data_IF_571143463127
#
_entry.id   IF_571143463127
#
_cell.length_a   1.000
_cell.length_b   1.000
_cell.length_c   1.000
_cell.angle_alpha   90.00
_cell.angle_beta   90.00
_cell.angle_gamma   90.00
#
_symmetry.space_group_name_H-M   'P 1'
#
loop_
_entity.id
_entity.type
_entity.pdbx_description
1 polymer ?
#
# COMPACT_ATOMS: atom_id res chain seq x y z
N UNK A 1 -4.16 35.51 13.80
CA UNK A 1 -3.14 34.57 13.11
C UNK A 1 -2.01 34.71 13.41
N UNK A 2 -1.14 33.52 13.52
CA UNK A 2 -0.03 33.54 13.94
C UNK A 2 1.00 32.33 13.10
N UNK A 3 0.93 33.06 12.13
CA UNK A 3 1.78 31.61 10.68
C UNK A 3 2.66 32.61 10.54
N UNK A 4 3.69 31.81 10.33
CA UNK A 4 5.34 32.05 10.01
C UNK A 4 5.50 32.03 8.11
N UNK A 5 5.56 33.22 7.35
CA UNK A 5 5.79 32.88 5.92
C UNK A 5 7.24 33.61 5.80
N UNK A 6 8.44 32.69 4.93
CA UNK A 6 9.58 33.06 4.41
C UNK A 6 9.56 33.16 2.78
N UNK A 7 9.54 34.13 2.43
CA UNK A 7 9.80 34.20 0.33
C UNK A 7 8.42 35.03 -0.03
N UNK A 8 9.01 35.15 -1.18
CA UNK A 8 8.13 36.25 -2.13
C UNK A 8 6.25 35.39 -2.32
N UNK A 9 5.57 35.80 -2.40
CA UNK A 9 4.15 35.29 -2.69
C UNK A 9 3.89 34.17 -1.54
N UNK A 10 4.95 33.70 -0.52
CA UNK A 10 4.78 32.79 0.18
C UNK A 10 2.96 33.22 0.95
N UNK A 11 2.46 31.96 1.65
CA UNK A 11 1.20 32.22 2.36
C UNK A 11 1.26 31.05 3.50
N UNK A 12 0.86 32.02 4.73
CA UNK A 12 0.32 30.71 5.95
C UNK A 12 -1.16 31.09 6.31
N UNK A 13 -2.28 30.21 6.74
CA UNK A 13 -2.67 29.98 8.04
C UNK A 13 -2.84 29.93 8.98
N UNK A 14 -3.87 30.09 9.63
CA UNK A 14 -4.08 29.65 11.40
C UNK A 14 -2.81 28.87 11.89
N UNK A 15 -1.63 29.16 12.41
CA UNK A 15 -0.57 28.35 12.99
C UNK A 15 0.27 27.82 12.17
N UNK A 16 0.14 28.12 10.29
CA UNK A 16 0.99 27.86 9.56
C UNK A 16 2.43 28.22 9.31
N UNK A 17 2.97 27.30 8.35
CA UNK A 17 4.60 27.40 7.79
C UNK A 17 4.27 27.43 6.94
N UNK A 18 4.86 28.20 5.90
CA UNK A 18 5.57 28.41 4.46
C UNK A 18 6.80 29.13 4.25
N UNK A 19 7.35 28.11 3.72
CA UNK A 19 9.02 28.60 3.20
C UNK A 19 8.63 28.34 1.83
N UNK A 20 9.56 29.51 1.28
CA UNK A 20 9.79 29.41 -0.31
C UNK A 20 9.06 30.13 -1.17
N UNK A 21 9.39 30.92 -2.31
CA UNK A 21 8.82 31.26 -3.44
C UNK A 21 7.54 31.16 -3.62
N UNK A 22 5.99 31.36 -3.58
CA UNK A 22 4.76 30.82 -3.57
C UNK A 22 4.49 29.70 -3.06
N UNK A 23 4.81 29.41 -2.04
CA UNK A 23 4.55 28.34 -0.82
C UNK A 23 3.43 28.55 0.10
N UNK A 24 2.20 27.35 0.01
CA UNK A 24 1.35 27.66 0.10
C UNK A 24 0.44 27.07 1.29
N UNK A 25 0.71 27.76 2.97
CA UNK A 25 -0.05 26.73 3.86
C UNK A 25 -1.32 26.97 4.25
N UNK A 26 -2.11 27.78 3.44
CA UNK A 26 -3.03 28.67 3.68
C UNK A 26 -4.78 28.25 3.09
N UNK A 27 -4.24 28.29 2.06
CA UNK A 27 -5.57 27.70 1.05
C UNK A 27 -6.33 26.35 0.81
N UNK A 28 -7.11 25.78 1.59
CA UNK A 28 -7.65 24.68 1.73
C UNK A 28 -7.99 24.33 0.19
N UNK A 29 -8.28 22.70 0.19
CA UNK A 29 -8.59 22.58 -1.26
C UNK A 29 -9.97 22.39 -1.24
N UNK A 30 -10.58 23.12 -2.61
CA UNK A 30 -12.12 22.88 -3.17
C UNK A 30 -12.40 21.43 -2.21
N UNK A 31 -13.76 21.66 -1.78
CA UNK A 31 -14.30 20.33 -1.40
C UNK A 31 -14.22 19.61 -0.43
N UNK A 32 -13.28 20.10 0.36
CA UNK A 32 -12.82 19.42 2.11
C UNK A 32 -13.18 20.30 2.95
N UNK A 33 -14.03 19.78 3.86
CA UNK A 33 -14.27 20.15 5.44
C UNK A 33 -13.04 20.73 6.22
N UNK A 34 -13.15 21.80 6.58
CA UNK A 34 -12.36 22.00 8.05
C UNK A 34 -12.90 20.95 9.22
N UNK A 35 -12.04 20.26 9.02
CA UNK A 35 -12.42 19.20 10.90
C UNK A 35 -12.22 20.25 12.15
N UNK A 36 -11.94 21.42 12.27
CA UNK A 36 -12.19 22.12 13.31
C UNK A 36 -13.57 22.62 13.15
N UNK A 37 -14.48 22.75 13.95
CA UNK A 37 -15.29 23.27 14.13
C UNK A 37 -15.31 24.57 14.38
N UNK A 38 -16.06 25.81 13.82
CA UNK A 38 -16.08 27.54 13.99
C UNK A 38 -15.01 27.93 13.16
N UNK A 39 -14.16 27.51 11.76
CA UNK A 39 -13.57 28.21 11.22
C UNK A 39 -14.80 29.26 10.00
N UNK A 40 -14.79 30.74 9.70
CA UNK A 40 -15.91 31.40 9.23
C UNK A 40 -14.84 31.63 7.78
N UNK A 41 -13.24 30.93 7.70
CA UNK A 41 -12.17 31.32 6.71
C UNK A 41 -11.97 29.70 6.23
N UNK A 42 -12.10 29.50 4.52
CA UNK A 42 -11.90 28.66 4.12
C UNK A 42 -9.70 28.45 4.23
N UNK A 43 -9.38 28.72 5.16
CA UNK A 43 -7.82 28.37 5.67
C UNK A 43 -7.64 27.34 5.96
N UNK A 44 -6.29 26.67 6.14
CA UNK A 44 -6.23 25.87 6.22
C UNK A 44 -5.46 25.93 7.77
N UNK A 45 -5.34 25.01 9.08
CA UNK A 45 -4.71 25.11 10.30
C UNK A 45 -3.71 24.13 10.57
N UNK A 46 -2.19 24.25 10.82
CA UNK A 46 -1.30 24.03 11.76
C UNK A 46 -0.65 23.04 9.95
N UNK A 47 -1.39 23.85 9.20
CA UNK A 47 -0.21 23.10 7.87
C UNK A 47 1.32 23.61 7.82
N UNK A 48 2.12 23.02 6.81
CA UNK A 48 3.64 23.23 6.66
C UNK A 48 3.45 22.61 5.57
N UNK A 49 4.24 24.26 4.55
CA UNK A 49 4.37 23.95 3.20
C UNK A 49 6.03 24.55 3.13
N UNK A 50 7.03 23.69 2.66
CA UNK A 50 8.21 23.87 2.36
C UNK A 50 8.53 23.53 1.29
N UNK A 51 9.19 24.98 -0.02
CA UNK A 51 10.01 24.30 -1.00
C UNK A 51 9.07 25.61 -2.14
N UNK A 52 9.22 25.74 -3.27
CA UNK A 52 9.02 26.74 -4.14
C UNK A 52 7.97 26.45 -4.67
N UNK A 53 6.60 27.18 -4.72
CA UNK A 53 5.26 26.49 -5.00
C UNK A 53 4.69 24.92 -4.02
N UNK A 54 5.48 24.86 -2.89
CA UNK A 54 4.77 24.03 -2.14
C UNK A 54 3.69 23.94 -1.24
N UNK A 55 2.22 23.21 -0.94
CA UNK A 55 1.30 23.23 -0.74
C UNK A 55 0.87 22.45 -0.05
N UNK A 56 0.14 22.93 1.14
CA UNK A 56 -0.54 22.28 2.29
C UNK A 56 -1.47 22.86 2.69
N UNK A 57 -2.98 22.05 1.78
CA UNK A 57 -3.95 22.33 1.70
C UNK A 57 -4.81 21.60 2.46
N UNK A 58 -4.94 20.82 3.25
CA UNK A 58 -5.65 20.49 4.79
C UNK A 58 -4.96 20.54 6.02
N UNK A 59 -5.45 20.76 6.49
CA UNK A 59 -5.58 21.19 8.32
C UNK A 59 -4.78 19.87 8.71
N UNK A 60 -3.46 20.41 9.30
CA UNK A 60 -2.55 19.46 9.86
C UNK A 60 -1.32 18.52 8.60
N UNK A 61 -1.72 19.06 7.78
CA UNK A 61 -0.86 18.56 6.71
C UNK A 61 0.67 19.20 6.31
N UNK A 62 1.45 18.10 5.73
CA UNK A 62 2.85 19.08 5.89
C UNK A 62 3.20 18.58 3.88
N UNK A 63 3.54 19.73 3.49
CA UNK A 63 4.42 19.34 2.00
C UNK A 63 5.37 20.06 2.25
N UNK A 64 6.40 19.13 1.83
CA UNK A 64 8.14 19.18 1.68
C UNK A 64 8.92 19.24 0.40
N UNK A 65 9.16 19.81 -0.19
CA UNK A 65 10.36 19.78 -1.95
C UNK A 65 9.20 20.89 -2.62
N UNK A 66 9.95 21.26 -3.49
CA UNK A 66 9.22 22.20 -4.89
C UNK A 66 8.30 21.64 -5.58
N UNK A 67 6.87 22.44 -5.91
CA UNK A 67 6.02 21.87 -6.14
C UNK A 67 5.01 20.33 -5.09
N UNK A 68 5.76 20.57 -4.22
CA UNK A 68 5.18 18.68 -3.08
C UNK A 68 3.36 19.80 -2.48
N UNK A 69 2.67 18.71 -3.01
CA UNK A 69 1.10 19.10 -2.35
C UNK A 69 0.59 17.91 -1.49
N UNK A 70 -0.25 18.59 -0.89
CA UNK A 70 -1.28 17.39 -0.32
C UNK A 70 -2.53 17.21 -0.59
N UNK A 71 -3.11 16.95 -2.03
CA UNK A 71 -3.98 17.15 -2.62
C UNK A 71 -4.86 15.75 -2.48
N UNK A 72 -3.76 14.81 -2.21
CA UNK A 72 -4.61 13.26 -1.68
C UNK A 72 -3.90 13.27 -0.13
N UNK A 73 -5.09 13.47 0.69
CA UNK A 73 -5.31 13.00 2.25
C UNK A 73 -4.81 11.79 2.35
N UNK A 74 -4.43 11.57 3.41
CA UNK A 74 -4.28 9.99 4.38
C UNK A 74 -5.36 9.58 4.29
N UNK A 75 -5.35 8.60 4.34
CA UNK A 75 -6.37 7.23 4.41
C UNK A 75 -6.46 6.76 5.82
N UNK A 76 -7.45 6.01 6.40
CA UNK A 76 -7.70 4.87 7.14
C UNK A 76 -7.51 3.84 6.65
N UNK A 77 -6.34 2.90 7.68
CA UNK A 77 -6.47 1.72 6.68
C UNK A 77 -5.11 0.78 7.84
N UNK A 78 -5.96 -0.24 8.50
CA UNK A 78 -5.52 -1.21 9.44
C UNK A 78 -5.03 -2.36 8.80
N UNK A 79 -5.66 -2.51 7.47
CA UNK A 79 -5.75 -4.21 7.06
C UNK A 79 -6.07 -3.85 5.57
N UNK A 80 -5.95 -5.13 5.17
CA UNK A 80 -5.99 -5.07 3.28
C UNK A 80 -6.68 -6.93 3.53
N UNK A 81 -7.47 -7.09 2.61
CA UNK A 81 -8.06 -8.50 2.66
C UNK A 81 -7.54 -8.47 0.86
N UNK A 82 -6.82 -9.45 1.19
CA UNK A 82 -5.85 -10.75 -0.33
C UNK A 82 -6.96 -11.40 -1.57
N UNK A 83 -6.52 -11.59 -2.69
CA UNK A 83 -7.48 -12.02 -3.33
C UNK A 83 -8.18 -13.47 -3.10
N UNK A 84 -7.15 -14.34 -1.72
CA UNK A 84 -7.83 -15.58 -1.63
C UNK A 84 -8.77 -15.36 0.03
N UNK A 85 -9.18 -14.11 0.07
CA UNK A 85 -9.95 -13.88 0.98
C UNK A 85 -9.13 -13.54 2.30
N UNK A 86 -7.90 -13.85 2.70
CA UNK A 86 -7.22 -13.81 3.42
C UNK A 86 -7.26 -12.18 4.00
N UNK A 87 -7.17 -12.67 5.62
CA UNK A 87 -7.33 -10.42 6.12
C UNK A 87 -6.18 -10.61 6.81
N UNK A 88 -5.08 -9.51 6.02
CA UNK A 88 -3.77 -8.97 6.72
C UNK A 88 -3.83 -7.85 7.48
N UNK A 89 -3.51 -7.21 8.41
CA UNK A 89 -3.77 -6.45 9.52
C UNK A 89 -2.05 -6.13 10.10
N UNK A 90 -2.02 -5.32 10.37
CA UNK A 90 -0.47 -4.38 10.93
C UNK A 90 -1.54 -2.95 11.78
N UNK A 91 -0.16 -2.20 12.65
CA UNK A 91 -0.84 -1.59 13.51
C UNK A 91 -0.59 -0.29 12.99
N UNK A 92 -1.85 0.81 13.71
CA UNK A 92 -1.95 1.82 13.28
C UNK A 92 -3.04 1.95 12.48
N UNK A 93 -3.08 3.44 11.65
CA UNK A 93 -3.86 3.86 10.46
C UNK A 93 -5.16 3.72 10.46
N UNK A 94 -5.55 3.44 11.67
CA UNK A 94 -7.33 3.24 12.08
C UNK A 94 -8.10 5.01 12.48
N UNK A 95 -6.94 5.70 12.98
CA UNK A 95 -7.60 7.14 13.37
C UNK A 95 -7.08 8.22 12.68
N UNK A 96 -5.91 8.04 11.68
CA UNK A 96 -6.13 8.91 10.33
C UNK A 96 -7.07 9.36 9.92
N UNK A 97 -6.98 11.05 9.94
CA UNK A 97 -7.41 11.87 9.51
C UNK A 97 -6.91 12.05 7.79
N UNK A 98 -7.55 12.73 6.78
CA UNK A 98 -7.17 13.18 6.06
C UNK A 98 -6.09 13.86 5.67
N UNK A 99 -5.47 14.96 6.87
CA UNK A 99 -4.79 15.68 6.92
C UNK A 99 -3.42 15.42 7.27
N UNK A 100 -3.51 14.02 8.48
CA UNK A 100 -2.42 13.39 8.67
C UNK A 100 -1.48 13.00 7.61
N UNK A 101 -1.05 13.66 7.00
CA UNK A 101 0.06 13.12 5.71
C UNK A 101 1.49 14.45 5.57
N UNK A 102 2.02 13.49 5.36
CA UNK A 102 3.72 13.93 4.47
C UNK A 102 3.60 14.13 3.44
N UNK A 103 3.89 14.76 2.52
CA UNK A 103 3.72 14.73 1.31
C UNK A 103 5.52 15.32 1.32
N UNK A 104 5.82 14.37 0.01
CA UNK A 104 7.54 14.90 -0.35
C UNK A 104 7.29 15.30 -1.80
N UNK A 105 5.91 15.09 -2.39
CA UNK A 105 6.24 15.24 -4.16
C UNK A 105 4.32 15.39 -4.45
N UNK A 106 4.11 15.08 -5.92
CA UNK A 106 2.82 15.32 -6.76
C UNK A 106 2.64 14.22 -7.15
N UNK A 107 1.41 13.70 -7.61
CA UNK A 107 1.16 12.98 -8.35
C UNK A 107 1.96 12.75 -9.76
N UNK A 108 2.73 11.70 -10.13
CA UNK A 108 3.55 11.87 -11.53
C UNK A 108 5.26 12.25 -11.24
N UNK A 109 5.09 12.96 -9.73
CA UNK A 109 6.20 13.72 -9.33
C UNK A 109 6.72 13.31 -7.74
N UNK A 110 6.76 11.71 -7.66
CA UNK A 110 7.13 11.42 -5.89
C UNK A 110 8.37 11.56 -6.20
N UNK A 111 8.85 11.66 -4.78
CA UNK A 111 10.58 11.54 -4.44
C UNK A 111 10.89 10.17 -3.88
N UNK A 112 11.95 9.76 -3.62
CA UNK A 112 12.35 8.78 -2.92
C UNK A 112 12.49 9.20 -1.39
N UNK A 113 12.51 8.52 -0.38
CA UNK A 113 13.43 9.19 0.59
C UNK A 113 14.93 7.89 0.57
N UNK A 114 15.87 8.35 0.71
CA UNK A 114 17.25 8.35 0.91
C UNK A 114 17.34 8.13 2.56
N UNK A 115 18.29 7.16 2.62
CA UNK A 115 19.67 6.97 4.40
C UNK A 115 18.08 7.01 4.99
N UNK A 116 17.13 6.29 4.76
CA UNK A 116 15.89 6.13 5.85
C UNK A 116 17.33 4.38 6.59
N UNK A 117 17.36 4.47 7.91
CA UNK A 117 17.86 3.65 8.72
C UNK A 117 16.63 2.18 8.66
N UNK A 118 17.03 1.23 9.28
CA UNK A 118 15.97 0.14 9.41
C UNK A 118 14.85 0.66 10.02
N UNK A 119 14.04 0.37 10.36
CA UNK A 119 12.53 0.69 11.40
C UNK A 119 12.81 -0.70 12.12
N UNK A 120 12.14 -0.80 13.12
CA UNK A 120 11.33 -1.74 13.89
C UNK A 120 10.81 -2.93 13.48
N UNK A 121 10.93 -3.94 13.33
CA UNK A 121 10.21 -5.25 12.44
C UNK A 121 9.43 -5.83 13.79
N UNK A 122 8.52 -5.80 14.34
CA UNK A 122 7.06 -6.56 15.00
C UNK A 122 5.98 -5.90 14.64
N UNK A 123 5.18 -6.74 15.51
CA UNK A 123 3.91 -6.90 15.35
C UNK A 123 3.04 -5.31 15.46
N UNK A 124 3.76 -4.46 16.23
CA UNK A 124 3.39 -3.39 17.10
C UNK A 124 3.96 -1.74 16.51
N UNK A 125 4.95 -1.81 15.49
CA UNK A 125 5.72 -1.14 14.96
C UNK A 125 4.91 -0.27 14.17
N UNK A 126 5.31 0.94 14.03
CA UNK A 126 4.39 1.93 12.95
C UNK A 126 6.16 2.62 11.96
N UNK A 127 6.71 1.97 12.16
CA UNK A 127 8.34 2.72 11.63
C UNK A 127 8.40 2.44 10.02
N UNK A 128 8.89 3.23 9.35
CA UNK A 128 9.21 2.95 8.08
C UNK A 128 10.61 2.24 8.28
N UNK A 129 10.18 1.14 7.02
CA UNK A 129 11.04 -0.06 6.60
C UNK A 129 11.90 0.58 5.32
N UNK A 130 12.60 -0.13 5.30
CA UNK A 130 13.75 0.20 3.93
C UNK A 130 13.91 -0.89 3.20
N UNK A 131 14.67 -0.77 1.55
CA UNK A 131 14.45 -1.34 0.63
C UNK A 131 15.55 -2.58 1.24
N UNK A 132 16.51 -2.54 1.73
CA UNK A 132 17.20 -3.77 2.49
C UNK A 132 16.36 -4.97 3.63
N UNK A 133 15.40 -4.11 4.27
CA UNK A 133 14.64 -4.63 5.11
C UNK A 133 13.45 -6.15 4.07
N UNK A 134 13.12 -5.16 3.24
CA UNK A 134 12.56 -6.14 2.36
C UNK A 134 12.76 -6.96 1.43
N UNK A 135 14.23 -6.60 1.17
CA UNK A 135 14.83 -7.78 0.07
C UNK A 135 15.19 -9.07 1.43
N UNK A 136 15.78 -8.47 3.21
CA UNK A 136 15.92 -10.24 3.61
C UNK A 136 14.76 -10.80 3.43
N UNK A 137 13.01 -10.15 3.64
CA UNK A 137 12.25 -11.06 3.97
C UNK A 137 11.61 -11.80 2.30
N UNK A 138 12.19 -11.32 1.47
CA UNK A 138 11.82 -11.61 -0.40
C UNK A 138 12.66 -12.70 -0.24
N UNK A 139 13.81 -12.75 -0.05
CA UNK A 139 14.62 -13.95 0.59
C UNK A 139 14.75 -15.08 1.06
N UNK A 140 13.77 -14.90 1.83
CA UNK A 140 13.51 -15.50 3.16
C UNK A 140 12.05 -16.33 2.29
N UNK A 141 11.62 -15.73 1.84
CA UNK A 141 9.67 -15.95 1.33
C UNK A 141 10.29 -17.13 0.33
N UNK A 142 11.25 -16.70 -0.74
CA UNK A 142 11.57 -17.32 -1.85
C UNK A 142 11.77 -18.87 -1.77
N UNK A 143 10.61 -19.71 -2.44
CA UNK A 143 10.75 -21.51 -2.49
C UNK A 143 12.02 -21.69 -2.82
N UNK A 144 12.69 -22.05 -1.72
CA UNK A 144 14.73 -22.50 -2.06
C UNK A 144 14.33 -24.03 -3.13
N UNK A 145 13.81 -24.75 -2.61
CA UNK A 145 13.28 -25.99 -3.12
C UNK A 145 12.61 -26.26 -4.40
N UNK A 146 11.51 -25.05 -4.62
CA UNK A 146 10.50 -25.64 -5.48
C UNK A 146 10.76 -24.42 -6.69
N UNK A 147 10.65 -24.61 -7.80
CA UNK A 147 10.93 -23.98 -9.15
C UNK A 147 10.03 -24.66 -10.12
N UNK A 148 8.88 -23.22 -10.53
CA UNK A 148 8.01 -23.18 -11.79
C UNK A 148 8.76 -22.39 -12.66
N UNK A 149 8.90 -23.01 -13.88
CA UNK A 149 9.27 -22.09 -15.10
C UNK A 149 7.84 -22.54 -16.30
N UNK A 150 7.41 -20.93 -16.37
CA UNK A 150 6.37 -21.27 -17.08
C UNK A 150 6.00 -20.18 -17.87
N UNK A 151 5.52 -20.03 -19.11
CA UNK A 151 4.97 -19.04 -19.79
C UNK A 151 3.31 -19.01 -19.78
N UNK A 152 2.74 -20.15 -19.45
CA UNK A 152 1.18 -20.72 -19.10
C UNK A 152 0.97 -19.28 -17.69
N UNK A 153 -0.79 -18.59 -17.73
CA UNK A 153 -0.80 -18.25 -16.92
C UNK A 153 -1.78 -18.78 -15.70
N UNK A 154 -2.21 -19.56 -16.40
CA UNK A 154 -3.05 -20.91 -15.46
C UNK A 154 -2.31 -21.26 -14.17
N UNK A 155 -3.35 -20.97 -12.98
CA UNK A 155 -2.51 -21.42 -12.09
C UNK A 155 -1.31 -20.85 -11.36
N UNK A 156 -1.17 -18.91 -12.11
CA UNK A 156 0.06 -18.33 -11.30
C UNK A 156 -0.07 -17.49 -10.39
N UNK A 157 -1.49 -17.42 -10.48
CA UNK A 157 -2.59 -16.85 -9.02
C UNK A 157 -2.89 -17.60 -8.18
N UNK A 158 -2.11 -18.96 -7.74
CA UNK A 158 -2.55 -19.83 -6.92
C UNK A 158 -4.20 -20.13 -7.23
N UNK A 159 -4.82 -19.81 -8.08
CA UNK A 159 -6.14 -20.34 -8.14
C UNK A 159 -6.67 -21.61 -8.83
N UNK A 160 -5.81 -23.01 -8.49
CA UNK A 160 -6.14 -24.28 -9.33
C UNK A 160 -6.54 -25.10 -8.49
N UNK A 161 -5.90 -25.35 -6.92
CA UNK A 161 -7.09 -25.65 -5.87
C UNK A 161 -8.64 -24.90 -5.76
N UNK A 162 -9.09 -25.50 -6.49
CA UNK A 162 -10.82 -25.21 -5.84
C UNK A 162 -11.59 -26.04 -5.06
N UNK A 163 -10.93 -27.44 -4.70
CA UNK A 163 -11.94 -28.27 -3.72
C UNK A 163 -11.33 -28.04 -2.41
N UNK A 164 -12.02 -28.13 -1.01
CA UNK A 164 -11.59 -28.14 0.17
C UNK A 164 -10.41 -29.52 0.35
N UNK A 165 -9.66 -28.52 0.85
CA UNK A 165 -8.06 -29.27 1.46
C UNK A 165 -7.47 -29.88 -0.02
N UNK A 166 -7.64 -28.90 -0.80
CA UNK A 166 -6.88 -30.16 -2.31
C UNK A 166 -5.83 -28.86 -2.47
N UNK A 167 -4.78 -29.62 -3.52
CA UNK A 167 -3.48 -28.87 -3.80
C UNK A 167 -3.36 -29.21 -5.31
N UNK A 168 -2.89 -28.03 -5.95
CA UNK A 168 -2.55 -27.82 -7.14
C UNK A 168 -1.16 -27.28 -7.28
N UNK A 169 -0.42 -27.78 -8.19
CA UNK A 169 0.97 -27.34 -8.35
C UNK A 169 1.40 -27.43 -9.40
N UNK A 170 2.14 -26.57 -10.25
CA UNK A 170 2.53 -26.28 -11.62
C UNK A 170 1.81 -25.42 -12.85
N UNK A 171 1.93 -25.49 -13.62
CA UNK A 171 1.20 -24.29 -14.77
C UNK A 171 -0.17 -25.29 -15.13
N UNK A 172 -0.98 -24.69 -14.88
CA UNK A 172 -2.22 -25.27 -15.52
C UNK A 172 -3.05 -26.67 -14.26
N UNK A 173 -2.38 -26.80 -13.50
CA UNK A 173 -2.20 -28.00 -12.57
C UNK A 173 -3.81 -27.31 -12.29
N UNK A 174 -5.12 -28.45 -11.51
CA UNK A 174 -5.85 -28.29 -11.29
C UNK A 174 -6.96 -29.29 -10.44
N UNK A 175 -7.79 -28.71 -9.66
CA UNK A 175 -8.51 -29.58 -8.77
C UNK A 175 -10.12 -28.98 -9.03
N UNK A 176 -11.07 -30.08 -9.14
CA UNK A 176 -12.63 -29.73 -9.56
C UNK A 176 -12.98 -29.83 -8.22
N UNK A 177 -14.04 -28.73 -8.11
CA UNK A 177 -14.69 -28.48 -7.03
C UNK A 177 -14.91 -29.38 -5.95
N UNK A 178 -15.67 -30.62 -6.78
CA UNK A 178 -16.22 -32.08 -6.05
C UNK A 178 -14.82 -32.98 -5.85
N UNK A 179 -13.54 -32.42 -5.85
CA UNK A 179 -12.85 -33.71 -5.46
C UNK A 179 -12.05 -32.70 -4.19
N UNK A 180 -12.51 -32.32 -2.77
CA UNK A 180 -11.80 -32.42 -2.07
C UNK A 180 -10.82 -33.58 -1.29
N UNK A 181 -9.88 -32.96 -0.96
CA UNK A 181 -8.48 -34.09 -0.55
C UNK A 181 -7.57 -34.11 -1.49
N UNK A 182 -7.95 -33.82 -2.81
CA UNK A 182 -7.15 -34.38 -4.19
C UNK A 182 -5.61 -33.96 -4.34
N UNK A 183 -4.80 -33.80 -4.85
CA UNK A 183 -3.58 -33.68 -4.99
C UNK A 183 -3.17 -33.59 -6.53
N UNK A 184 -3.14 -32.42 -7.34
CA UNK A 184 -2.81 -32.11 -8.86
C UNK A 184 -1.27 -31.31 -8.73
N UNK A 185 0.09 -32.35 -9.24
CA UNK A 185 1.60 -31.52 -9.39
C UNK A 185 1.71 -32.01 -11.15
N UNK A 186 1.93 -30.98 -11.53
CA UNK A 186 2.26 -31.52 -13.14
C UNK A 186 1.78 -29.93 -14.02
N UNK A 187 2.54 -30.13 -14.91
CA UNK A 187 1.64 -29.53 -16.12
C UNK A 187 0.39 -29.73 -16.28
N UNK A 188 -0.60 -29.19 -15.82
CA UNK A 188 -1.60 -29.56 -16.81
C UNK A 188 -2.48 -30.89 -16.13
N UNK A 189 -1.65 -31.18 -14.82
CA UNK A 189 -2.17 -32.29 -14.14
C UNK A 189 -3.70 -32.25 -13.71
N UNK A 190 -4.52 -32.97 -13.38
CA UNK A 190 -6.12 -32.88 -13.07
C UNK A 190 -6.59 -33.45 -11.64
N UNK A 191 -6.87 -33.25 -10.55
CA UNK A 191 -7.69 -34.09 -9.40
C UNK A 191 -8.92 -33.92 -9.70
N UNK A 192 -9.46 -35.11 -10.08
CA UNK A 192 -11.10 -34.63 -10.47
C UNK A 192 -12.13 -35.51 -9.03
N UNK A 193 -11.51 -36.68 -8.67
CA UNK A 193 -12.03 -37.16 -7.53
C UNK A 193 -11.37 -37.03 -6.36
N UNK A 194 -12.85 -37.30 -4.96
CA UNK A 194 -11.87 -37.24 -3.39
C UNK A 194 -11.05 -38.46 -3.31
N UNK A 195 -9.90 -37.46 -2.39
CA UNK A 195 -8.88 -38.42 -1.81
C UNK A 195 -7.81 -38.76 -3.43
N UNK A 196 -8.21 -38.07 -4.35
CA UNK A 196 -7.83 -38.75 -5.86
C UNK A 196 -6.33 -37.82 -6.05
N UNK A 197 -4.88 -38.41 -6.55
CA UNK A 197 -4.07 -38.30 -6.73
C UNK A 197 -2.96 -38.08 -8.21
N UNK A 198 -2.90 -37.28 -8.33
CA UNK A 198 -2.56 -37.14 -9.73
C UNK A 198 -1.30 -36.16 -10.12
N UNK A 199 0.17 -37.05 -10.32
CA UNK A 199 1.60 -36.69 -10.58
C UNK A 199 1.80 -36.85 -11.91
N UNK A 200 2.42 -36.09 -12.33
CA UNK A 200 3.06 -35.58 -13.75
C UNK A 200 1.99 -34.59 -14.68
N UNK A 201 2.78 -34.61 -15.87
CA UNK A 201 2.34 -33.96 -16.70
C UNK A 201 0.80 -34.41 -16.79
N UNK A 202 -0.13 -33.70 -17.52
CA UNK A 202 -0.99 -34.26 -17.66
C UNK A 202 -2.21 -35.13 -17.25
N UNK A 203 -1.16 -35.98 -16.29
CA UNK A 203 -2.05 -36.75 -15.35
C UNK A 203 -3.51 -36.49 -14.87
N UNK A 204 -4.23 -37.60 -14.85
CA UNK A 204 -5.62 -37.30 -13.96
C UNK A 204 -5.91 -38.32 -13.13
N UNK A 205 -6.84 -38.15 -12.20
CA UNK A 205 -6.83 -39.17 -11.47
C UNK A 205 -8.67 -38.43 -11.49
N UNK A 206 -9.36 -39.61 -11.81
CA UNK A 206 -10.88 -39.56 -12.02
C UNK A 206 -11.67 -40.86 -11.65
N UNK A 207 -11.15 -41.44 -11.10
CA UNK A 207 -11.51 -43.01 -10.57
C UNK A 207 -10.85 -43.60 -8.92
#
# INVERSE_FOLDING_TARGET
>A
ESGITLGMKGQSGNVGIAIGTGANAKDRLSGTSSGASGQANNDVTNAIAIGTGARANRDNAIAIGGGSNTDVGGTKQSSYTLPNNVVASWAGGDKTLPGDVVSFGSKGYERQLKHVAPGEVSATSTDAINGSQLSAIVDQIAYKYISIKSSDVANKDNTGATADNSIAIGPNAATDASASRSVAVGDGARGKVVDGVAVGSKSIADI
#
